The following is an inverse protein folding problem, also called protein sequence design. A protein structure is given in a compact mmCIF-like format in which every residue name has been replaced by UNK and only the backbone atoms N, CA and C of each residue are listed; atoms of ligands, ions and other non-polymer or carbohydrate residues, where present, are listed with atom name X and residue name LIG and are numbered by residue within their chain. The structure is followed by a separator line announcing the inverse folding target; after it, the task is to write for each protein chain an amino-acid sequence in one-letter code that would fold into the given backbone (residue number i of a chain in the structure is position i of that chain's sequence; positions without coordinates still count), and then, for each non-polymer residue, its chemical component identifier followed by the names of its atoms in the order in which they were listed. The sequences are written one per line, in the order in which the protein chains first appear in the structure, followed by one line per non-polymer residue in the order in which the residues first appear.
data_IF_847736598372
#
_entry.id   IF_847736598372
#
_cell.length_a   1.000
_cell.length_b   1.000
_cell.length_c   1.000
_cell.angle_alpha   90.00
_cell.angle_beta   90.00
_cell.angle_gamma   90.00
#
_symmetry.space_group_name_H-M   'P 1'
#
loop_
_entity.id
_entity.type
_entity.pdbx_description
1 polymer ?
#
# COMPACT_ATOMS: atom_id res chain seq x y z
N UNK A 1 -3.69 25.55 -14.10
CA UNK A 1 -3.88 24.91 -12.93
C UNK A 1 -4.63 24.28 -12.01
N UNK A 2 -4.95 22.80 -12.20
CA UNK A 2 -6.13 22.12 -11.91
C UNK A 2 -5.94 21.15 -10.83
N UNK A 3 -6.26 22.31 -9.97
CA UNK A 3 -6.33 21.42 -8.69
C UNK A 3 -7.32 20.23 -8.69
N UNK A 4 -6.90 18.75 -8.90
CA UNK A 4 -8.04 17.16 -8.77
C UNK A 4 -7.68 17.45 -7.64
N UNK A 5 -9.18 18.02 -6.77
CA UNK A 5 -9.55 17.26 -5.71
C UNK A 5 -10.08 15.76 -5.88
N UNK A 6 -9.16 15.15 -5.16
CA UNK A 6 -9.96 13.58 -4.26
C UNK A 6 -9.12 13.51 -2.72
N UNK A 7 -9.38 14.06 -1.51
CA UNK A 7 -8.95 13.87 -0.04
C UNK A 7 -10.72 13.22 0.45
N UNK A 8 -9.98 11.84 1.00
CA UNK A 8 -11.07 11.79 1.79
C UNK A 8 -10.33 10.12 2.58
N UNK A 9 -10.03 10.74 3.41
CA UNK A 9 -10.02 9.81 4.53
C UNK A 9 -10.21 10.68 5.94
N UNK A 10 -11.10 10.48 6.33
CA UNK A 10 -11.36 11.69 7.49
C UNK A 10 -11.05 10.38 8.67
N UNK A 11 -9.65 10.65 8.83
CA UNK A 11 -8.92 10.53 10.17
C UNK A 11 -7.47 9.88 9.89
N UNK A 12 -7.09 9.53 8.60
CA UNK A 12 -5.61 9.02 8.59
C UNK A 12 -4.70 10.29 7.57
N UNK A 13 -3.35 10.85 8.66
CA UNK A 13 -2.91 11.81 8.29
C UNK A 13 -1.55 11.67 7.23
N UNK A 14 -2.34 10.78 6.22
CA UNK A 14 -0.86 10.69 5.19
C UNK A 14 -0.12 11.97 4.37
N UNK A 15 0.96 11.50 4.80
CA UNK A 15 2.13 13.30 4.77
C UNK A 15 1.82 13.29 2.64
N UNK A 16 2.15 14.46 2.70
CA UNK A 16 1.46 14.81 1.30
C UNK A 16 2.96 14.66 0.29
N UNK A 17 4.04 13.69 0.98
CA UNK A 17 5.50 13.54 0.05
C UNK A 17 6.13 12.60 0.99
N UNK A 18 7.43 11.82 0.97
CA UNK A 18 7.86 10.86 1.84
C UNK A 18 9.09 10.90 0.91
N UNK A 19 10.25 10.55 1.46
CA UNK A 19 11.62 10.51 0.78
C UNK A 19 11.66 8.61 0.83
N UNK A 20 11.92 8.12 -0.13
CA UNK A 20 12.07 6.69 -0.17
C UNK A 20 14.01 6.35 -1.69
N UNK A 21 14.60 6.36 -0.86
CA UNK A 21 15.77 5.83 -1.78
C UNK A 21 16.49 7.38 -2.53
N UNK A 22 16.85 8.24 -1.28
CA UNK A 22 16.96 9.67 -2.11
C UNK A 22 16.46 10.11 -2.96
N UNK A 23 14.73 10.34 -3.30
CA UNK A 23 13.65 10.39 -3.95
C UNK A 23 12.40 10.54 -3.54
N UNK A 24 12.22 11.91 -3.70
CA UNK A 24 10.94 12.15 -2.75
C UNK A 24 9.85 12.13 -3.98
N UNK A 25 8.54 11.23 -3.45
CA UNK A 25 8.02 10.93 -3.73
C UNK A 25 6.47 11.38 -3.50
N UNK A 26 5.70 11.98 -4.20
CA UNK A 26 4.21 12.33 -3.64
C UNK A 26 3.00 12.16 -3.95
N UNK A 27 1.92 12.39 -2.89
CA UNK A 27 1.12 11.72 -2.70
C UNK A 27 0.16 11.69 -4.12
N UNK A 28 -0.61 10.84 -4.67
CA UNK A 28 -1.30 10.85 -5.65
C UNK A 28 -2.68 10.41 -5.87
N UNK A 29 -2.83 9.50 -3.86
CA UNK A 29 -4.21 9.25 -3.87
C UNK A 29 -3.86 8.05 -2.58
N UNK A 30 -5.79 8.26 -1.99
CA UNK A 30 -5.51 7.52 -0.86
C UNK A 30 -6.95 7.12 -0.81
N UNK A 31 -7.22 5.74 -0.17
CA UNK A 31 -8.30 5.09 0.22
C UNK A 31 -8.14 4.34 1.14
N UNK A 32 -9.67 4.46 2.16
CA UNK A 32 -9.63 3.45 3.21
C UNK A 32 -10.53 2.42 2.78
N UNK A 33 -10.09 1.20 3.53
CA UNK A 33 -10.24 -0.05 3.24
C UNK A 33 -11.64 -0.48 4.42
N UNK A 34 -13.10 -0.60 4.22
CA UNK A 34 -13.97 -0.86 5.14
C UNK A 34 -14.54 -2.20 4.82
N UNK A 35 -14.48 -3.00 5.80
CA UNK A 35 -15.10 -4.42 5.57
C UNK A 35 -16.54 -4.86 6.80
N UNK A 36 -17.87 -4.62 5.97
CA UNK A 36 -18.74 -4.51 7.19
C UNK A 36 -18.87 -3.49 8.02
N UNK A 37 -18.42 -2.74 7.79
CA UNK A 37 -18.90 -0.99 8.55
C UNK A 37 -17.73 -0.95 9.64
N UNK A 38 -16.61 -1.87 9.66
CA UNK A 38 -15.82 -1.76 10.30
C UNK A 38 -14.04 -1.30 9.60
N UNK A 39 -13.57 -0.10 9.54
CA UNK A 39 -12.58 0.40 8.81
C UNK A 39 -11.51 -0.43 9.21
N UNK A 40 -10.64 -1.27 8.03
CA UNK A 40 -9.82 -1.75 8.65
C UNK A 40 -8.10 -0.72 9.16
N UNK A 41 -7.44 -0.11 7.18
CA UNK A 41 -6.78 0.74 6.63
C UNK A 41 -6.67 1.93 5.78
N UNK A 42 -5.84 2.52 5.87
CA UNK A 42 -5.88 3.58 4.57
C UNK A 42 -4.69 3.12 4.19
N UNK A 43 -5.30 2.93 2.43
CA UNK A 43 -4.07 2.44 1.40
C UNK A 43 -3.53 3.77 0.88
N UNK A 44 -2.44 4.08 1.05
CA UNK A 44 -2.30 6.00 0.01
C UNK A 44 -0.89 5.21 -0.71
N UNK A 45 -0.95 6.04 -2.46
CA UNK A 45 -0.15 5.61 -3.15
C UNK A 45 0.50 6.90 -3.47
N UNK A 46 2.42 6.85 -3.66
CA UNK A 46 2.93 7.29 -3.78
C UNK A 46 4.05 7.18 -5.18
N UNK A 47 4.03 8.43 -5.99
CA UNK A 47 4.86 8.32 -7.11
C UNK A 47 5.54 9.22 -7.14
N UNK A 48 6.33 9.00 -7.91
CA UNK A 48 7.65 10.05 -8.71
C UNK A 48 7.61 11.12 -9.87
N UNK A 49 5.94 10.82 -10.40
CA UNK A 49 5.63 11.94 -11.24
C UNK A 49 4.20 11.59 -11.48
N UNK A 50 3.58 11.97 -11.88
CA UNK A 50 2.07 12.24 -12.34
C UNK A 50 2.25 11.80 -13.46
N UNK A 51 1.39 10.37 -13.64
CA UNK A 51 1.06 9.36 -14.98
C UNK A 51 0.01 10.27 -15.41
N UNK A 52 0.17 10.13 -16.97
CA UNK A 52 -1.45 10.56 -17.96
C UNK A 52 -2.14 9.49 -17.60
N UNK A 53 -1.99 7.63 -17.54
CA UNK A 53 -2.91 7.12 -17.16
C UNK A 53 -2.64 6.14 -16.30
N UNK A 54 -3.72 5.58 -15.58
CA UNK A 54 -3.49 4.37 -14.36
C UNK A 54 -2.94 3.13 -15.06
N UNK A 55 -2.53 2.97 -16.14
CA UNK A 55 -2.19 1.54 -16.60
C UNK A 55 -0.67 1.92 -16.08
N UNK A 56 -0.15 3.28 -16.79
CA UNK A 56 1.07 3.27 -16.56
C UNK A 56 2.00 2.93 -15.08
N UNK A 57 1.32 3.25 -13.94
CA UNK A 57 1.40 3.14 -12.13
C UNK A 57 2.04 1.50 -12.95
N UNK A 58 1.47 0.53 -12.78
CA UNK A 58 1.73 -0.62 -12.75
C UNK A 58 2.25 -1.25 -13.85
N UNK A 59 2.56 -0.38 -14.91
CA UNK A 59 3.46 -1.25 -15.75
C UNK A 59 4.96 -0.52 -16.66
N UNK A 60 5.22 0.45 -15.28
CA UNK A 60 6.13 1.39 -15.13
C UNK A 60 7.23 1.02 -14.11
N UNK A 61 8.67 1.19 -14.28
CA UNK A 61 9.74 0.76 -13.70
C UNK A 61 10.24 2.20 -12.88
N UNK A 62 9.03 2.85 -12.48
CA UNK A 62 9.48 4.27 -11.56
C UNK A 62 9.35 4.24 -9.99
N UNK A 63 10.09 5.02 -9.69
CA UNK A 63 10.26 4.73 -8.29
C UNK A 63 9.07 4.87 -7.52
N UNK A 64 8.20 4.00 -7.00
CA UNK A 64 6.51 4.16 -6.34
C UNK A 64 6.59 3.61 -5.13
N UNK A 65 5.54 3.94 -4.18
CA UNK A 65 5.47 3.63 -2.61
C UNK A 65 4.35 3.43 -2.41
N UNK A 66 3.76 2.26 -2.00
CA UNK A 66 2.29 2.55 -1.18
C UNK A 66 2.48 2.02 0.55
N UNK A 67 1.73 2.94 0.72
CA UNK A 67 2.02 3.21 2.34
C UNK A 67 0.46 2.59 3.08
N UNK A 68 0.61 1.80 3.63
CA UNK A 68 -0.60 1.16 4.96
C UNK A 68 -0.62 1.69 5.93
N UNK A 69 -1.72 2.56 6.55
CA UNK A 69 -2.04 2.98 8.00
C UNK A 69 -2.93 2.09 8.44
N UNK A 70 -2.74 1.38 9.91
CA UNK A 70 -3.97 0.47 10.38
C UNK A 70 -4.78 0.92 11.24
N UNK A 71 -5.81 1.00 11.11
CA UNK A 71 -6.94 2.29 11.70
C UNK A 71 -7.56 0.31 12.33
N UNK A 72 -7.25 -0.88 12.52
CA UNK A 72 -8.40 -1.65 12.98
C UNK A 72 -7.51 -2.90 13.64
N UNK A 73 -7.49 -3.50 14.87
CA UNK A 73 -7.15 -4.63 15.54
C UNK A 73 -7.64 -6.00 14.83
N UNK A 74 -8.50 -5.69 14.05
CA UNK A 74 -8.68 -6.99 13.03
C UNK A 74 -7.68 -7.35 11.89
N UNK A 75 -6.88 -6.32 12.26
CA UNK A 75 -5.64 -6.50 10.68
C UNK A 75 -4.72 -6.81 11.87
N UNK A 76 -4.06 -8.16 11.69
CA UNK A 76 -2.67 -8.75 12.37
C UNK A 76 -1.65 -9.73 11.24
N UNK A 77 -0.63 -9.07 11.98
CA UNK A 77 0.73 -9.89 11.27
C UNK A 77 -0.09 -11.08 10.00
N UNK A 78 -0.53 -12.00 10.69
CA UNK A 78 -0.89 -13.79 9.99
C UNK A 78 -1.88 -13.41 8.80
N UNK A 79 -3.20 -12.40 9.37
CA UNK A 79 -4.10 -12.29 8.58
C UNK A 79 -3.35 -11.42 7.04
N UNK A 80 -2.50 -10.57 7.32
CA UNK A 80 -2.23 -9.71 6.38
C UNK A 80 -0.80 -10.54 5.50
N UNK A 81 0.11 -10.93 5.83
CA UNK A 81 0.50 -12.20 4.81
C UNK A 81 0.20 -13.18 4.12
N UNK A 82 -1.17 -13.92 4.94
CA UNK A 82 -1.66 -14.73 4.48
C UNK A 82 -2.82 -14.33 3.04
N UNK A 83 -3.28 -12.95 3.50
CA UNK A 83 -4.41 -12.37 2.06
C UNK A 83 -3.08 -11.60 1.52
N UNK A 84 -1.83 -11.44 1.44
CA UNK A 84 -1.09 -10.87 0.44
C UNK A 84 -0.32 -12.16 0.09
N UNK A 85 -0.39 -13.10 -0.10
CA UNK A 85 -0.33 -14.33 -0.59
C UNK A 85 -0.93 -15.10 -1.59
N UNK A 86 -2.31 -15.07 -0.62
CA UNK A 86 -3.19 -15.53 -1.22
C UNK A 86 -3.68 -14.39 -2.79
N UNK A 87 -3.38 -12.95 -2.75
CA UNK A 87 -3.51 -12.18 -3.36
C UNK A 87 -2.63 -12.49 -4.56
N UNK A 88 -1.44 -12.81 -4.66
CA UNK A 88 0.03 -13.05 -5.74
C UNK A 88 -0.92 -14.44 -6.48
N UNK A 89 -1.00 -15.64 -5.40
CA UNK A 89 -1.83 -16.86 -5.98
C UNK A 89 -2.97 -16.49 -7.26
N UNK A 90 -3.85 -15.33 -6.71
CA UNK A 90 -5.03 -15.09 -7.94
C UNK A 90 -5.09 -14.18 -8.69
N UNK A 91 -3.62 -13.67 -8.48
CA UNK A 91 -3.23 -12.51 -9.53
C UNK A 91 -2.02 -13.67 -10.59
N UNK A 92 -0.97 -14.35 -10.49
CA UNK A 92 -0.54 -15.06 -11.27
C UNK A 92 -0.46 -16.44 -11.27
N UNK A 93 -1.75 -16.89 -10.58
CA UNK A 93 -1.54 -18.44 -10.26
C UNK A 93 -0.57 -19.43 -9.50
N UNK A 94 0.76 -20.32 -10.36
CA UNK A 94 1.44 -20.96 -9.87
C UNK A 94 2.95 -19.60 -9.10
N UNK A 95 2.85 -19.14 -7.81
CA UNK A 95 3.77 -18.12 -7.42
C UNK A 95 5.53 -19.01 -7.04
N UNK A 96 5.70 -20.06 -7.08
CA UNK A 96 6.92 -20.67 -7.04
C UNK A 96 8.04 -20.18 -7.84
N UNK A 97 8.13 -19.50 -9.15
CA UNK A 97 9.55 -18.31 -9.24
C UNK A 97 9.40 -16.76 -8.61
N UNK A 98 8.21 -16.60 -8.15
CA UNK A 98 8.50 -15.63 -7.41
C UNK A 98 8.39 -15.80 -6.19
N UNK A 99 8.20 -16.78 -5.64
CA UNK A 99 8.57 -17.22 -3.86
C UNK A 99 9.36 -16.43 -3.01
N UNK A 100 11.05 -16.23 -3.35
CA UNK A 100 11.90 -15.71 -2.51
C UNK A 100 11.40 -14.32 -2.44
N UNK A 101 10.52 -13.44 -3.43
CA UNK A 101 10.63 -11.98 -3.44
C UNK A 101 8.97 -12.70 -2.71
N UNK A 102 8.13 -12.92 -2.99
CA UNK A 102 6.94 -12.97 -1.66
C UNK A 102 7.16 -13.25 -0.38
N UNK A 103 8.34 -13.83 -0.10
CA UNK A 103 8.53 -14.42 1.16
C UNK A 103 9.62 -12.66 1.62
N UNK A 104 9.96 -11.98 0.84
CA UNK A 104 10.50 -11.04 1.40
C UNK A 104 9.99 -9.92 1.53
N UNK A 105 9.11 -9.75 0.61
CA UNK A 105 7.44 -8.62 1.03
C UNK A 105 6.80 -8.78 2.24
N UNK A 106 6.55 -10.55 2.60
CA UNK A 106 6.05 -10.77 3.48
C UNK A 106 6.48 -10.27 5.03
N UNK A 107 7.92 -10.82 5.18
CA UNK A 107 8.62 -10.54 6.01
C UNK A 107 8.44 -8.80 6.52
N UNK A 108 8.38 -7.96 5.84
CA UNK A 108 7.56 -6.19 6.58
C UNK A 108 6.73 -6.84 7.29
N UNK A 109 5.87 -7.44 7.75
CA UNK A 109 4.85 -8.01 8.18
C UNK A 109 5.21 -9.04 9.48
N UNK A 110 6.44 -9.07 9.97
CA UNK A 110 6.74 -10.20 10.85
C UNK A 110 6.17 -10.11 12.04
N UNK A 111 6.18 -8.55 12.64
CA UNK A 111 6.41 -8.45 13.76
C UNK A 111 4.39 -7.94 14.41
N UNK A 112 4.47 -8.33 15.34
CA UNK A 112 3.05 -7.99 15.56
C UNK A 112 2.07 -6.30 15.48
N UNK A 113 1.28 -6.50 14.57
CA UNK A 113 0.29 -5.31 14.29
C UNK A 113 -0.38 -4.59 15.06
N UNK A 114 -0.21 -3.56 15.54
CA UNK A 114 -1.14 -2.55 16.02
C UNK A 114 -1.66 -1.78 15.50
N UNK A 115 -3.10 -1.35 16.03
CA UNK A 115 -3.72 0.06 15.59
C UNK A 115 -3.06 1.36 15.58
N UNK A 116 -2.69 2.19 14.60
CA UNK A 116 -1.99 3.21 14.12
C UNK A 116 -0.45 2.76 13.51
N UNK A 117 0.15 1.47 13.78
CA UNK A 117 0.76 0.92 12.62
C UNK A 117 1.05 1.72 11.58
N UNK A 118 2.27 1.79 10.89
CA UNK A 118 2.72 2.52 9.57
C UNK A 118 3.71 1.38 8.34
N UNK A 119 3.34 1.04 7.36
CA UNK A 119 3.92 0.39 6.54
C UNK A 119 3.85 0.75 5.41
N UNK A 120 5.34 1.19 5.06
CA UNK A 120 5.41 2.07 3.83
C UNK A 120 6.23 0.27 2.61
N UNK A 121 5.49 0.66 1.61
CA UNK A 121 6.30 -0.39 0.81
C UNK A 121 6.68 -0.05 -0.25
N UNK A 122 8.00 0.03 -0.86
CA UNK A 122 8.96 0.43 -2.19
C UNK A 122 9.78 -0.29 -2.38
#
# INVERSE_FOLDING_TARGET
MLMTGVVYADSSTSKPSINVSAQTLQLQGSGMRTRMFIDLYVGSLYLSSSPEQASNIVEDNAPMAICLEIESSLISSDKLQEATREGFEQSIGDISAMEPRIEQLLSAFDEPIDVSDTFLLS
#
